data_IF_723894194279
#
_entry.id   IF_723894194279
#
_cell.length_a   1.000
_cell.length_b   1.000
_cell.length_c   1.000
_cell.angle_alpha   90.00
_cell.angle_beta   90.00
_cell.angle_gamma   90.00
#
_symmetry.space_group_name_H-M   'P 1'
#
loop_
_entity.id
_entity.type
_entity.pdbx_description
1 polymer ?
#
# COMPACT_ATOMS: atom_id res chain seq x y z
N UNK A 1 -1.74 -9.05 0.79
CA UNK A 1 0.28 -8.79 0.99
C UNK A 1 -0.31 -8.97 2.80
N UNK A 2 0.47 -9.63 3.08
CA UNK A 2 1.00 -9.58 4.45
C UNK A 2 2.51 -8.87 4.93
N UNK A 3 3.18 -8.01 5.51
CA UNK A 3 4.14 -7.49 5.15
C UNK A 3 4.61 -6.77 6.75
N UNK A 4 5.70 -6.95 7.25
CA UNK A 4 6.65 -6.73 8.41
C UNK A 4 6.04 -5.08 8.57
N UNK A 5 5.07 -4.87 8.74
CA UNK A 5 4.99 -3.22 9.29
C UNK A 5 5.90 -2.50 9.81
N UNK A 6 6.40 -3.31 11.26
CA UNK A 6 7.93 -1.58 11.56
C UNK A 6 8.52 -1.96 10.85
N UNK A 7 9.22 -2.92 10.01
CA UNK A 7 10.56 -2.67 9.49
C UNK A 7 10.61 -2.54 7.87
N UNK A 8 9.20 -2.10 7.18
CA UNK A 8 9.22 -2.09 5.74
C UNK A 8 9.16 -1.18 5.15
N UNK A 9 9.35 0.41 6.22
CA UNK A 9 9.35 1.38 5.74
C UNK A 9 10.78 1.69 5.40
N UNK A 10 11.65 0.99 6.04
CA UNK A 10 12.90 1.19 6.29
C UNK A 10 13.85 0.24 5.15
N UNK A 11 12.90 -0.16 4.47
CA UNK A 11 13.49 -1.12 3.45
C UNK A 11 13.04 -0.82 1.91
N UNK A 12 11.41 -0.33 2.09
CA UNK A 12 10.70 -0.19 0.62
C UNK A 12 10.89 1.33 0.12
N UNK A 13 10.95 1.29 -1.13
CA UNK A 13 10.55 3.23 -1.56
C UNK A 13 8.79 3.12 -1.87
N UNK A 14 8.65 4.06 -1.62
CA UNK A 14 7.01 4.28 -1.44
C UNK A 14 7.20 6.29 -2.15
N UNK A 15 6.34 6.18 -3.68
CA UNK A 15 5.64 7.48 -3.93
C UNK A 15 4.79 8.23 -2.66
N UNK A 16 4.96 9.53 -2.94
CA UNK A 16 3.91 10.24 -1.74
C UNK A 16 2.73 10.17 -1.91
N UNK A 17 2.67 10.20 -3.85
CA UNK A 17 0.92 9.80 -5.06
C UNK A 17 0.56 9.05 -4.95
N UNK A 18 1.00 7.95 -3.61
CA UNK A 18 0.19 6.44 -3.74
C UNK A 18 -0.94 6.26 -2.54
N UNK A 19 -0.54 7.08 -1.75
CA UNK A 19 -2.03 7.29 -0.57
C UNK A 19 -1.85 8.71 -0.20
N UNK A 20 -2.71 9.28 0.69
CA UNK A 20 -2.93 10.16 1.60
C UNK A 20 -1.75 10.90 2.57
N UNK A 21 -1.66 9.48 3.08
CA UNK A 21 -1.00 9.42 4.40
C UNK A 21 0.63 8.78 3.90
N UNK A 22 1.95 9.36 4.61
CA UNK A 22 3.36 8.70 4.26
C UNK A 22 3.63 6.96 4.20
N UNK A 23 4.16 6.30 3.48
CA UNK A 23 4.19 4.97 4.19
C UNK A 23 4.89 4.73 5.95
N UNK A 24 5.09 5.06 6.34
CA UNK A 24 5.14 5.33 7.91
C UNK A 24 4.01 5.01 8.62
N UNK A 25 2.95 6.15 8.34
CA UNK A 25 1.39 6.33 8.27
C UNK A 25 0.94 4.99 7.97
N UNK A 26 1.11 4.50 6.67
CA UNK A 26 0.02 3.51 6.54
C UNK A 26 0.84 2.19 7.27
N UNK A 27 1.53 1.68 6.97
CA UNK A 27 2.39 0.64 8.11
C UNK A 27 1.88 0.88 9.81
N UNK A 28 1.90 2.14 10.33
CA UNK A 28 1.63 1.88 11.86
C UNK A 28 0.10 1.75 12.00
N UNK A 29 -0.72 2.16 10.54
CA UNK A 29 -2.32 1.86 10.62
C UNK A 29 -2.91 0.30 10.61
N UNK A 30 -1.57 -0.69 10.04
CA UNK A 30 -1.58 -1.71 10.45
C UNK A 30 -1.46 -2.51 11.80
N UNK A 31 -0.48 -2.14 12.42
CA UNK A 31 -0.08 -2.17 13.85
C UNK A 31 -1.42 -1.79 15.02
N UNK A 32 -1.88 -2.92 15.20
CA UNK A 32 -2.82 -2.40 16.18
C UNK A 32 -2.53 -2.33 17.42
N UNK A 33 -2.38 -1.04 18.40
CA UNK A 33 -1.96 -0.73 19.35
C UNK A 33 -2.22 -1.53 20.60
N UNK A 34 -3.38 -2.23 20.48
CA UNK A 34 -3.80 -3.46 21.20
C UNK A 34 -3.14 -4.72 20.77
N UNK A 35 -2.26 -5.53 21.39
CA UNK A 35 -1.73 -6.90 21.51
C UNK A 35 -2.88 -7.37 22.74
N UNK A 36 -3.67 -8.52 22.53
CA UNK A 36 -4.25 -9.29 23.23
C UNK A 36 -2.76 -10.12 23.79
N UNK A 37 -2.79 -10.16 25.10
CA UNK A 37 -2.14 -10.77 25.82
C UNK A 37 -2.30 -12.56 25.82
N UNK A 38 -1.21 -13.09 25.26
CA UNK A 38 -1.50 -14.69 24.81
C UNK A 38 -1.97 -15.39 26.55
N UNK A 39 -2.77 -16.23 26.10
CA UNK A 39 -2.44 -17.04 27.61
C UNK A 39 -1.33 -17.92 27.74
N UNK A 40 -0.32 -17.80 28.58
CA UNK A 40 1.02 -18.29 28.83
C UNK A 40 0.46 -19.44 29.57
N UNK A 41 0.96 -20.73 29.12
CA UNK A 41 1.06 -21.99 29.54
C UNK A 41 2.46 -22.20 30.39
N UNK A 42 2.39 -22.15 31.50
CA UNK A 42 3.73 -22.20 32.60
C UNK A 42 4.35 -23.35 32.25
N UNK A 43 5.79 -23.21 31.87
CA UNK A 43 6.95 -23.81 32.02
C UNK A 43 6.60 -25.25 32.81
N UNK A 44 6.94 -26.70 32.25
CA UNK A 44 6.71 -27.81 32.65
C UNK A 44 5.76 -28.14 32.99
N UNK A 45 4.19 -27.67 32.25
CA UNK A 45 3.00 -28.57 32.59
C UNK A 45 2.99 -29.51 31.58
N UNK A 46 2.49 -30.12 31.97
CA UNK A 46 2.54 -31.76 30.70
C UNK A 46 1.05 -31.95 30.09
N UNK A 47 0.06 -31.57 31.24
CA UNK A 47 -1.26 -31.99 30.44
C UNK A 47 -2.31 -30.40 30.55
N UNK A 48 -3.06 -30.58 29.23
CA UNK A 48 -4.04 -29.26 29.18
C UNK A 48 -5.19 -29.72 29.90
N UNK A 49 -6.17 -29.17 30.16
CA UNK A 49 -7.58 -29.61 30.53
C UNK A 49 -8.51 -28.59 30.97
N UNK A 50 -10.14 -28.79 30.93
CA UNK A 50 -11.41 -27.99 31.12
C UNK A 50 -12.05 -28.81 31.14
N UNK A 51 -13.09 -28.17 32.23
CA UNK A 51 -14.37 -28.60 32.13
C UNK A 51 -15.24 -28.19 31.18
N UNK A 52 -16.26 -29.59 30.56
CA UNK A 52 -16.60 -29.14 29.49
C UNK A 52 -17.87 -29.84 29.23
N UNK A 53 -19.01 -29.10 29.46
CA UNK A 53 -20.44 -29.71 29.41
C UNK A 53 -21.11 -29.14 27.98
N UNK A 54 -21.74 -30.60 27.69
CA UNK A 54 -22.39 -30.58 26.15
C UNK A 54 -23.83 -30.39 26.46
N UNK A 55 -24.73 -29.60 25.70
CA UNK A 55 -26.14 -29.15 25.93
C UNK A 55 -27.01 -30.89 25.48
N UNK A 56 -25.82 -31.45 24.70
CA UNK A 56 -26.67 -32.38 23.67
C UNK A 56 -25.61 -33.69 23.41
N UNK A 57 -26.36 -34.74 23.20
CA UNK A 57 -25.25 -35.90 22.75
C UNK A 57 -24.65 -35.45 21.28
N UNK A 58 -23.59 -35.08 20.99
CA UNK A 58 -23.09 -34.93 19.47
C UNK A 58 -22.05 -35.92 19.06
N UNK A 59 -22.13 -36.89 18.23
CA UNK A 59 -21.64 -37.66 18.09
C UNK A 59 -20.98 -37.36 16.83
N UNK A 60 -19.45 -37.78 17.02
CA UNK A 60 -18.43 -37.60 15.72
C UNK A 60 -17.82 -35.92 15.41
N UNK A 61 -18.00 -35.47 16.89
CA UNK A 61 -17.50 -33.92 17.54
C UNK A 61 -16.07 -34.15 18.31
N UNK A 62 -15.48 -33.58 17.86
CA UNK A 62 -14.23 -33.81 18.72
C UNK A 62 -13.84 -32.33 19.16
N UNK A 63 -13.20 -32.18 20.53
CA UNK A 63 -12.97 -30.94 20.88
C UNK A 63 -11.63 -30.49 20.96
N UNK A 64 -10.57 -29.77 20.49
CA UNK A 64 -9.53 -29.22 20.31
C UNK A 64 -9.04 -28.40 20.93
N UNK A 65 -7.71 -27.86 21.45
CA UNK A 65 -7.10 -26.86 21.58
C UNK A 65 -6.01 -26.67 21.16
N UNK A 66 -5.33 -25.50 20.56
CA UNK A 66 -4.47 -25.02 20.07
C UNK A 66 -3.43 -24.33 20.72
N UNK A 67 -2.48 -24.45 20.75
CA UNK A 67 -1.10 -24.16 21.48
C UNK A 67 -0.11 -23.83 20.49
N UNK A 68 0.39 -22.46 20.67
CA UNK A 68 1.70 -22.00 20.15
C UNK A 68 3.29 -22.04 20.82
N UNK A 69 4.38 -22.39 20.20
CA UNK A 69 5.34 -22.49 20.36
C UNK A 69 6.35 -21.09 20.35
N UNK A 70 7.34 -21.19 21.07
CA UNK A 70 8.05 -20.08 21.06
C UNK A 70 8.64 -19.58 19.67
N UNK A 71 8.50 -20.31 18.53
CA UNK A 71 8.62 -20.07 17.07
C UNK A 71 7.58 -19.84 16.10
N UNK A 72 6.06 -20.04 17.04
CA UNK A 72 5.54 -19.88 16.44
C UNK A 72 4.53 -20.35 15.54
N UNK A 73 5.28 -22.03 15.73
CA UNK A 73 4.59 -23.07 15.68
C UNK A 73 3.37 -23.17 16.39
N UNK A 74 2.09 -23.69 15.68
CA UNK A 74 0.53 -23.90 16.12
C UNK A 74 0.80 -25.61 15.87
N UNK A 75 -0.16 -25.82 17.20
CA UNK A 75 0.02 -27.51 16.83
C UNK A 75 -1.49 -27.30 17.31
N UNK A 76 -2.13 -28.75 17.30
CA UNK A 76 -3.61 -29.00 17.34
C UNK A 76 -3.84 -30.46 18.35
N UNK A 77 -3.81 -29.81 19.84
CA UNK A 77 -3.91 -30.99 20.65
C UNK A 77 -5.54 -31.48 21.00
N UNK A 78 -5.65 -32.77 20.48
CA UNK A 78 -7.19 -33.19 20.73
C UNK A 78 -6.93 -33.64 22.05
N UNK A 79 -8.63 -33.10 22.67
CA UNK A 79 -9.39 -33.86 23.77
C UNK A 79 -9.96 -34.86 23.82
N UNK A 80 -10.27 -35.07 22.64
CA UNK A 80 -10.83 -36.84 22.39
C UNK A 80 -12.54 -36.04 22.02
N UNK A 81 -13.59 -37.14 21.84
CA UNK A 81 -14.42 -37.12 21.36
C UNK A 81 -15.42 -36.09 22.57
N UNK A 82 -16.58 -35.13 21.89
CA UNK A 82 -17.12 -34.31 22.73
C UNK A 82 -17.81 -35.03 23.96
N UNK A 83 -18.03 -33.91 25.06
CA UNK A 83 -18.52 -34.68 26.40
C UNK A 83 -20.16 -35.23 26.40
N UNK A 84 -20.42 -36.27 26.52
CA UNK A 84 -22.15 -36.32 27.11
C UNK A 84 -22.39 -35.18 28.30
N UNK A 85 -23.78 -35.06 27.96
CA UNK A 85 -24.54 -34.11 29.06
C UNK A 85 -24.08 -34.08 30.04
N UNK A 86 -23.44 -33.09 31.25
CA UNK A 86 -23.22 -33.33 32.47
C UNK A 86 -21.32 -33.00 32.45
N UNK A 87 -20.60 -32.19 33.21
CA UNK A 87 -19.60 -31.59 33.65
C UNK A 87 -18.65 -32.72 33.51
N UNK A 88 -18.13 -32.72 32.38
CA UNK A 88 -16.88 -33.55 31.98
C UNK A 88 -15.13 -33.13 32.18
N UNK A 89 -14.51 -33.29 32.66
CA UNK A 89 -13.03 -33.33 32.31
C UNK A 89 -12.49 -33.95 31.96
N UNK A 90 -11.90 -32.79 30.34
CA UNK A 90 -11.51 -33.25 29.04
C UNK A 90 -9.90 -32.85 29.47
N UNK A 91 -9.14 -33.75 28.98
CA UNK A 91 -7.40 -33.83 29.17
C UNK A 91 -6.64 -34.18 28.03
N UNK A 92 -5.49 -33.40 27.80
CA UNK A 92 -4.95 -33.74 26.69
C UNK A 92 -3.25 -33.46 26.94
N UNK A 93 -2.52 -34.37 26.39
CA UNK A 93 -1.16 -34.08 26.83
C UNK A 93 -0.25 -33.29 26.26
N UNK A 94 0.77 -32.41 26.89
CA UNK A 94 1.31 -31.63 25.99
C UNK A 94 2.78 -32.11 25.42
N UNK A 95 3.07 -32.29 23.85
CA UNK A 95 3.59 -33.35 23.64
C UNK A 95 5.52 -32.32 23.36
N UNK A 96 6.17 -33.18 23.42
CA UNK A 96 7.64 -32.44 23.85
C UNK A 96 8.56 -32.00 23.03
N UNK A 97 7.90 -32.23 21.85
CA UNK A 97 8.47 -31.40 20.52
C UNK A 97 8.48 -30.21 20.39
N UNK A 98 7.09 -29.34 21.18
CA UNK A 98 6.85 -27.99 21.41
C UNK A 98 7.87 -27.04 22.08
N UNK A 99 8.09 -26.11 21.79
CA UNK A 99 9.27 -25.10 22.10
C UNK A 99 9.15 -24.39 23.23
N UNK A 100 9.04 -24.05 24.70
CA UNK A 100 8.72 -23.26 25.12
C UNK A 100 9.07 -21.92 25.10
N UNK A 101 8.67 -21.11 25.43
CA UNK A 101 7.14 -20.61 26.06
C UNK A 101 6.40 -21.00 25.26
N UNK A 102 4.85 -21.80 25.82
CA UNK A 102 3.96 -22.05 24.89
C UNK A 102 3.13 -21.49 25.05
N UNK A 103 2.00 -20.78 24.27
CA UNK A 103 0.74 -20.03 24.80
C UNK A 103 -0.58 -20.97 24.25
N UNK A 104 -1.96 -21.05 24.87
CA UNK A 104 -3.08 -20.76 24.56
C UNK A 104 -3.33 -19.80 23.51
N UNK A 105 -3.98 -20.72 22.44
CA UNK A 105 -4.44 -19.87 21.62
C UNK A 105 -6.02 -19.94 21.11
N UNK A 106 -6.60 -21.24 20.91
CA UNK A 106 -7.66 -21.39 20.65
C UNK A 106 -8.44 -22.59 20.89
N UNK A 107 -9.48 -22.53 21.25
CA UNK A 107 -10.88 -24.04 22.02
C UNK A 107 -11.49 -24.02 20.20
N UNK A 108 -11.08 -25.16 20.10
CA UNK A 108 -11.98 -25.68 18.92
C UNK A 108 -13.19 -26.53 19.01
N UNK A 109 -13.58 -27.05 17.95
CA UNK A 109 -14.72 -28.27 17.48
C UNK A 109 -14.48 -28.49 16.43
N UNK A 110 -14.01 -29.49 16.42
CA UNK A 110 -13.98 -30.90 14.71
C UNK A 110 -15.08 -30.99 14.72
N UNK A 111 -15.95 -31.53 13.27
CA UNK A 111 -16.79 -32.49 12.88
C UNK A 111 -16.50 -32.61 11.54
N UNK A 112 -16.18 -33.50 11.09
CA UNK A 112 -15.92 -34.17 9.73
C UNK A 112 -17.10 -33.48 8.64
N UNK A 113 -17.85 -32.91 8.99
CA UNK A 113 -18.90 -32.28 7.33
C UNK A 113 -18.07 -31.59 6.62
N UNK A 114 -18.91 -31.35 5.49
CA UNK A 114 -19.11 -30.54 4.29
C UNK A 114 -19.74 -29.58 4.01
N UNK A 115 -19.44 -28.39 4.06
CA UNK A 115 -20.34 -27.02 3.96
C UNK A 115 -21.69 -26.97 5.11
N UNK A 116 -22.41 -26.47 4.77
CA UNK A 116 -23.43 -26.01 5.93
C UNK A 116 -24.41 -27.03 6.53
N UNK A 117 -23.77 -28.28 7.12
CA UNK A 117 -24.29 -29.32 7.11
C UNK A 117 -23.88 -29.97 8.80
N UNK A 118 -23.32 -28.70 9.18
CA UNK A 118 -22.91 -29.34 10.90
C UNK A 118 -23.91 -29.12 11.32
N UNK A 119 -23.73 -29.77 12.65
CA UNK A 119 -24.64 -29.43 13.82
C UNK A 119 -24.47 -28.79 14.96
N UNK A 120 -25.68 -28.01 14.98
CA UNK A 120 -26.03 -27.16 15.69
C UNK A 120 -25.93 -27.34 17.38
N UNK A 121 -25.53 -26.42 18.40
CA UNK A 121 -25.72 -26.70 19.47
C UNK A 121 -24.95 -25.63 20.30
N UNK A 122 -24.74 -26.21 21.57
CA UNK A 122 -23.88 -25.14 22.90
C UNK A 122 -23.05 -26.39 23.60
N UNK A 123 -22.55 -25.83 23.93
CA UNK A 123 -21.14 -26.08 25.24
C UNK A 123 -21.10 -24.67 25.91
N UNK A 124 -20.70 -25.85 26.85
CA UNK A 124 -20.27 -24.50 28.45
C UNK A 124 -18.79 -25.25 29.34
N UNK A 125 -17.92 -24.11 29.16
CA UNK A 125 -16.56 -24.68 29.16
C UNK A 125 -16.40 -24.05 30.50
N UNK A 126 -15.41 -24.46 31.35
CA UNK A 126 -15.02 -24.03 32.51
C UNK A 126 -13.38 -24.39 33.35
N UNK A 127 -12.99 -23.59 34.23
CA UNK A 127 -11.36 -23.75 34.55
C UNK A 127 -10.47 -24.62 33.51
N UNK A 128 -10.21 -23.75 32.45
CA UNK A 128 -8.98 -24.20 31.53
C UNK A 128 -7.80 -23.89 32.37
N UNK A 129 -7.14 -25.20 32.81
CA UNK A 129 -5.89 -25.28 33.66
C UNK A 129 -4.68 -26.26 32.82
N UNK A 130 -3.48 -26.28 33.61
CA UNK A 130 -2.66 -26.90 33.48
C UNK A 130 -2.14 -28.07 34.32
N UNK A 131 -2.00 -29.43 34.10
CA UNK A 131 -1.34 -30.23 35.56
C UNK A 131 -0.15 -30.73 35.01
N UNK A 132 0.66 -30.61 36.22
CA UNK A 132 2.30 -31.00 36.47
C UNK A 132 2.79 -32.11 36.65
N UNK A 133 3.56 -32.64 35.88
CA UNK A 133 3.87 -34.23 36.80
C UNK A 133 4.62 -34.47 37.98
N UNK A 134 4.90 -33.35 38.37
CA UNK A 134 6.09 -33.43 39.48
C UNK A 134 5.63 -33.32 40.80
N UNK A 135 3.92 -33.06 40.88
CA UNK A 135 3.15 -32.82 41.89
C UNK A 135 2.80 -31.35 42.39
N UNK A 136 3.18 -30.78 41.72
CA UNK A 136 3.29 -28.86 41.50
C UNK A 136 1.15 -28.29 41.34
N UNK A 137 1.26 -28.12 42.60
CA UNK A 137 -0.58 -27.71 42.11
C UNK A 137 -1.10 -27.70 40.59
N UNK A 138 -2.28 -27.75 40.30
CA UNK A 138 -2.98 -27.18 39.15
C UNK A 138 -2.98 -26.31 38.91
N UNK A 139 -2.48 -25.69 37.98
CA UNK A 139 -2.86 -24.24 37.34
C UNK A 139 -3.57 -23.53 36.37
N UNK A 140 -4.79 -22.66 37.02
CA UNK A 140 -5.29 -22.25 35.83
C UNK A 140 -4.88 -21.05 35.01
N UNK A 141 -5.18 -21.39 34.00
CA UNK A 141 -5.25 -20.64 32.88
C UNK A 141 -6.15 -19.57 32.48
N UNK A 142 -7.46 -20.02 32.48
CA UNK A 142 -8.87 -19.13 32.18
C UNK A 142 -10.13 -19.81 32.89
N UNK A 143 -10.44 -18.85 34.22
CA UNK A 143 -11.59 -19.79 34.55
C UNK A 143 -13.06 -18.49 34.01
N UNK A 144 -12.93 -17.89 33.38
CA UNK A 144 -13.93 -17.39 32.79
C UNK A 144 -14.63 -16.55 33.53
N UNK A 145 -14.02 -16.08 34.59
CA UNK A 145 -14.67 -15.03 35.69
C UNK A 145 -14.15 -13.46 35.53
N UNK A 146 -13.43 -13.47 34.23
CA UNK A 146 -12.84 -11.70 33.89
C UNK A 146 -13.64 -11.31 32.92
N UNK A 147 -13.74 -10.60 31.91
CA UNK A 147 -14.22 -9.92 31.24
C UNK A 147 -13.11 -11.05 30.16
N UNK A 148 -14.24 -11.50 29.52
CA UNK A 148 -14.35 -12.26 28.14
C UNK A 148 -13.16 -11.47 26.98
N UNK A 149 -12.38 -12.08 26.72
CA UNK A 149 -11.13 -11.43 25.45
C UNK A 149 -11.21 -12.35 24.71
N UNK A 150 -12.41 -13.83 24.13
CA UNK A 150 -12.45 -14.62 23.17
C UNK A 150 -13.17 -14.10 21.88
N UNK A 151 -12.52 -14.75 20.51
CA UNK A 151 -13.25 -13.88 19.72
C UNK A 151 -13.83 -15.48 18.55
N UNK A 152 -14.57 -15.61 18.42
CA UNK A 152 -15.24 -16.85 17.42
C UNK A 152 -14.89 -16.66 15.92
N UNK A 153 -14.40 -17.91 15.60
CA UNK A 153 -13.70 -18.00 14.73
C UNK A 153 -14.62 -17.77 13.66
N UNK A 154 -14.26 -17.36 12.32
CA UNK A 154 -15.59 -17.17 11.25
C UNK A 154 -15.74 -18.21 10.56
N UNK A 155 -16.89 -18.69 10.69
CA UNK A 155 -17.49 -19.70 10.14
C UNK A 155 -18.16 -19.62 8.38
N UNK A 156 -18.53 -18.02 8.77
CA UNK A 156 -19.67 -17.98 7.10
C UNK A 156 -19.41 -16.22 7.30
N UNK A 157 -20.32 -15.73 6.20
CA UNK A 157 -19.86 -14.62 5.99
C UNK A 157 -20.97 -13.51 6.57
N UNK A 158 -22.06 -14.46 6.79
CA UNK A 158 -23.78 -14.04 7.59
C UNK A 158 -24.11 -14.41 8.46
N UNK A 159 -23.90 -15.62 9.22
CA UNK A 159 -23.90 -15.96 10.29
C UNK A 159 -22.45 -16.40 11.12
N UNK A 160 -23.00 -15.93 12.59
CA UNK A 160 -21.99 -15.84 13.39
C UNK A 160 -21.95 -16.99 15.23
N UNK A 161 -20.76 -17.98 14.85
CA UNK A 161 -20.98 -18.50 16.55
C UNK A 161 -21.01 -17.56 17.45
N UNK A 162 -21.08 -17.80 18.88
CA UNK A 162 -21.23 -16.76 19.48
C UNK A 162 -20.71 -17.65 20.85
N UNK A 163 -19.60 -16.80 21.34
CA UNK A 163 -18.32 -17.17 23.04
C UNK A 163 -18.80 -15.83 23.67
N UNK A 164 -19.29 -16.67 24.81
CA UNK A 164 -19.58 -15.70 25.65
C UNK A 164 -19.26 -16.58 27.43
N UNK A 165 -20.10 -15.70 28.45
CA UNK A 165 -20.44 -16.19 29.37
C UNK A 165 -21.54 -16.16 29.95
N UNK A 166 -21.59 -17.06 31.00
CA UNK A 166 -23.19 -17.42 31.78
C UNK A 166 -22.97 -17.67 33.62
N UNK A 167 -23.30 -17.44 33.86
CA UNK A 167 -24.24 -17.19 35.69
C UNK A 167 -25.27 -18.90 35.47
N UNK A 168 -25.62 -19.45 34.88
CA UNK A 168 -26.67 -20.34 34.92
C UNK A 168 -26.18 -21.94 34.85
N UNK A 169 -25.00 -22.28 34.51
CA UNK A 169 -23.85 -23.54 34.60
C UNK A 169 -22.45 -22.93 34.91
N UNK A 170 -21.95 -23.38 35.86
CA UNK A 170 -20.93 -23.47 36.23
C UNK A 170 -20.20 -24.52 36.68
N UNK A 171 -18.96 -24.97 37.16
CA UNK A 171 -18.29 -25.96 37.78
C UNK A 171 -17.42 -25.56 39.20
N UNK A 172 -17.04 -23.98 39.25
CA UNK A 172 -15.92 -23.42 40.07
C UNK A 172 -16.68 -22.12 40.07
N UNK A 173 -16.17 -20.92 40.80
CA UNK A 173 -16.83 -19.73 40.87
C UNK A 173 -18.10 -19.20 41.01
N UNK A 174 -18.66 -18.43 39.75
CA UNK A 174 -19.88 -17.90 39.59
C UNK A 174 -20.30 -18.07 37.98
N UNK A 175 -19.23 -18.26 37.30
CA UNK A 175 -19.25 -18.14 35.68
C UNK A 175 -18.60 -19.12 34.88
N UNK A 176 -19.17 -19.29 33.44
CA UNK A 176 -18.48 -20.55 32.83
C UNK A 176 -18.54 -19.72 31.33
N UNK A 177 -17.71 -20.07 30.90
CA UNK A 177 -17.89 -19.86 29.26
C UNK A 177 -18.58 -20.57 28.50
N UNK A 178 -19.74 -19.98 27.64
CA UNK A 178 -20.61 -20.33 26.62
C UNK A 178 -19.74 -20.43 25.41
N UNK A 179 -20.04 -20.99 24.42
CA UNK A 179 -20.08 -21.66 23.68
C UNK A 179 -21.06 -22.48 22.27
N UNK A 180 -21.85 -21.41 21.62
CA UNK A 180 -22.89 -21.95 20.90
C UNK A 180 -22.69 -21.72 19.69
N UNK A 181 -22.68 -22.71 18.72
CA UNK A 181 -22.27 -22.73 17.14
C UNK A 181 -23.25 -23.31 16.69
N UNK A 182 -23.47 -22.58 15.47
CA UNK A 182 -24.51 -23.02 14.00
C UNK A 182 -23.88 -24.20 13.11
N UNK A 183 -24.65 -24.30 12.01
CA UNK A 183 -24.75 -25.27 10.96
C UNK A 183 -23.16 -24.84 10.09
N UNK A 184 -22.78 -23.59 9.97
CA UNK A 184 -21.37 -23.56 9.08
C UNK A 184 -20.42 -23.93 9.67
N UNK A 185 -19.70 -24.39 9.23
CA UNK A 185 -17.83 -25.11 9.47
C UNK A 185 -16.99 -24.04 8.62
N UNK A 186 -15.64 -24.25 8.96
CA UNK A 186 -14.69 -23.71 8.11
C UNK A 186 -13.96 -24.56 8.14
N UNK A 187 -14.19 -25.46 6.78
CA UNK A 187 -13.48 -27.05 6.84
C UNK A 187 -13.26 -27.94 7.64
N UNK A 188 -14.96 -28.19 8.53
CA UNK A 188 -15.09 -28.56 9.44
C UNK A 188 -14.99 -28.08 11.11
N UNK A 189 -14.24 -27.07 11.01
CA UNK A 189 -13.66 -26.68 12.26
C UNK A 189 -14.31 -25.04 12.84
N UNK A 190 -14.91 -25.20 13.67
CA UNK A 190 -15.59 -23.52 14.64
C UNK A 190 -14.84 -23.54 16.02
N UNK A 191 -15.17 -22.77 16.83
CA UNK A 191 -14.20 -22.28 18.06
C UNK A 191 -14.19 -20.76 18.75
N UNK A 192 -13.29 -20.76 19.12
CA UNK A 192 -12.82 -19.16 19.24
C UNK A 192 -11.61 -19.04 19.70
N UNK A 193 -11.16 -18.03 20.08
CA UNK A 193 -9.39 -18.01 19.41
C UNK A 193 -9.56 -16.25 20.47
N UNK A 194 -7.44 -16.20 20.94
CA UNK A 194 -7.31 -15.09 21.43
C UNK A 194 -7.24 -14.55 20.30
N UNK A 195 -7.77 -13.09 19.92
CA UNK A 195 -7.45 -12.30 18.84
C UNK A 195 -5.67 -11.78 18.71
N UNK A 196 -4.68 -11.61 18.18
CA UNK A 196 -3.82 -11.73 18.77
C UNK A 196 -4.13 -9.93 18.42
N UNK A 197 -4.80 -9.03 17.31
CA UNK A 197 -5.07 -7.66 17.39
C UNK A 197 -5.96 -7.15 18.66
N UNK A 198 -6.77 -8.20 19.31
CA UNK A 198 -7.54 -7.79 19.91
C UNK A 198 -8.99 -7.97 19.73
N UNK A 199 -9.15 -8.20 18.08
CA UNK A 199 -10.67 -7.99 17.66
C UNK A 199 -10.28 -8.54 16.05
N UNK A 200 -11.01 -8.07 15.22
CA UNK A 200 -10.55 -8.11 13.41
C UNK A 200 -9.43 -8.12 13.44
N UNK A 201 -8.79 -8.30 12.02
CA UNK A 201 -7.29 -8.56 11.64
C UNK A 201 -7.28 -7.08 11.20
N UNK A 202 -6.45 -5.85 11.61
CA UNK A 202 -6.33 -4.68 10.92
C UNK A 202 -5.67 -4.56 9.79
N UNK A 203 -5.99 -4.31 8.56
CA UNK A 203 -5.87 -3.79 7.55
C UNK A 203 -6.31 -2.37 7.10
N UNK A 204 -4.95 -2.43 5.68
CA UNK A 204 -5.09 -1.07 5.06
C UNK A 204 -5.37 -1.62 3.44
N UNK A 205 -6.76 -1.08 3.27
CA UNK A 205 -7.00 -1.66 1.67
C UNK A 205 -6.85 -0.97 0.70
N UNK A 206 -7.19 -1.18 -0.62
CA UNK A 206 -6.89 -0.26 -1.75
C UNK A 206 -8.49 0.46 -2.20
N UNK A 207 -8.39 1.70 -2.69
CA UNK A 207 -9.35 2.13 -2.88
C UNK A 207 -10.54 1.85 -3.90
N UNK A 208 -9.63 0.90 -5.26
CA UNK A 208 -10.28 -0.18 -5.76
C UNK A 208 -11.43 -1.38 -5.22
N UNK A 209 -10.49 -1.47 -4.14
CA UNK A 209 -11.14 -2.96 -3.20
C UNK A 209 -12.11 -2.56 -2.33
N UNK A 210 -12.44 -1.12 -1.72
CA UNK A 210 -13.20 -0.26 -1.01
C UNK A 210 -13.80 -0.20 -2.15
N UNK A 211 -14.57 0.25 -3.24
CA UNK A 211 -15.12 1.14 -4.33
C UNK A 211 -15.66 -1.00 -4.70
N UNK A 212 -15.25 -1.60 -4.72
CA UNK A 212 -15.75 -2.98 -5.47
C UNK A 212 -16.43 -3.35 -4.08
N UNK A 213 -16.80 -3.48 -3.19
CA UNK A 213 -16.66 -4.11 -1.69
C UNK A 213 -18.12 -3.31 -1.32
N UNK A 214 -17.95 -1.84 -0.97
CA UNK A 214 -18.36 -0.93 -0.90
C UNK A 214 -18.44 -0.58 1.01
N UNK A 215 -16.71 -1.10 1.41
CA UNK A 215 -15.99 -1.21 2.30
C UNK A 215 -15.36 0.43 2.65
N UNK A 216 -15.89 0.59 4.05
CA UNK A 216 -14.62 2.30 4.37
C UNK A 216 -13.95 1.90 5.03
N UNK A 217 -13.09 2.59 5.41
CA UNK A 217 -12.39 2.67 6.88
C UNK A 217 -13.18 2.74 7.68
N UNK A 218 -13.05 2.11 9.05
CA UNK A 218 -13.59 2.02 10.25
C UNK A 218 -14.94 0.73 10.12
N UNK A 219 -15.20 0.05 8.82
CA UNK A 219 -15.85 -1.10 8.52
C UNK A 219 -15.01 -2.54 9.41
N UNK A 220 -16.08 -3.60 9.49
CA UNK A 220 -15.73 -4.67 9.51
C UNK A 220 -16.34 -5.59 9.12
N UNK A 221 -15.18 -6.66 8.16
CA UNK A 221 -15.89 -7.39 7.38
C UNK A 221 -15.13 -8.66 7.00
N UNK A 222 -15.69 -10.20 6.79
CA UNK A 222 -15.54 -10.93 6.70
C UNK A 222 -14.76 -11.31 5.26
N UNK A 223 -13.41 -11.70 5.22
CA UNK A 223 -13.24 -11.80 3.71
C UNK A 223 -12.31 -13.53 3.56
N UNK A 224 -12.92 -14.05 2.18
CA UNK A 224 -11.78 -15.19 1.83
C UNK A 224 -10.33 -14.98 1.86
N UNK A 225 -9.24 -15.54 2.47
CA UNK A 225 -7.60 -15.37 2.39
C UNK A 225 -7.86 -16.66 2.27
N UNK A 226 -6.89 -17.19 1.01
CA UNK A 226 -6.07 -18.26 0.80
C UNK A 226 -7.18 -19.67 1.43
N UNK A 227 -8.65 -19.35 1.14
CA UNK A 227 -9.48 -20.72 1.16
C UNK A 227 -9.71 -20.92 2.47
N UNK A 228 -9.78 -19.81 3.60
CA UNK A 228 -10.04 -19.05 5.11
C UNK A 228 -10.73 -17.71 5.15
N UNK A 229 -12.15 -18.04 5.88
CA UNK A 229 -12.59 -17.04 6.84
C UNK A 229 -11.87 -16.00 7.75
N UNK A 230 -11.37 -14.67 7.26
CA UNK A 230 -10.85 -13.83 8.07
C UNK A 230 -11.90 -12.53 8.06
N UNK A 231 -12.07 -12.23 9.99
CA UNK A 231 -12.89 -10.97 9.93
C UNK A 231 -11.48 -10.07 10.02
N UNK A 232 -11.86 -8.74 9.48
CA UNK A 232 -10.79 -7.82 9.07
C UNK A 232 -11.51 -6.53 9.34
N UNK A 233 -10.99 -5.54 10.46
CA UNK A 233 -10.62 -3.95 9.99
C UNK A 233 -10.20 -3.41 9.15
N UNK A 234 -10.89 -2.69 8.10
CA UNK A 234 -10.30 -1.33 7.51
C UNK A 234 -9.57 -0.27 8.46
N UNK A 235 -8.64 0.03 8.17
CA UNK A 235 -7.77 0.62 9.19
C UNK A 235 -7.78 2.29 8.32
N UNK A 236 -6.97 1.98 6.89
CA UNK A 236 -6.74 3.19 6.32
C UNK A 236 -7.30 2.91 4.67
N UNK A 237 -7.00 3.45 3.98
CA UNK A 237 -6.99 3.15 2.27
C UNK A 237 -5.68 3.89 1.64
N UNK A 238 -5.52 3.12 0.46
CA UNK A 238 -3.98 3.51 0.12
C UNK A 238 -4.71 3.24 -1.98
N UNK A 239 -4.07 4.01 -2.83
CA UNK A 239 -4.16 3.79 -4.61
C UNK A 239 -3.21 2.78 -4.51
N UNK A 240 -2.37 2.70 -4.47
CA UNK A 240 -1.37 1.84 -5.04
C UNK A 240 -0.62 1.52 -3.82
N UNK A 241 0.12 0.57 -4.08
CA UNK A 241 1.19 -0.44 -3.19
C UNK A 241 2.03 -1.08 -4.32
N UNK A 242 3.68 -1.01 -3.73
CA UNK A 242 4.53 -1.82 -4.59
C UNK A 242 3.95 -3.18 -4.81
N UNK A 243 4.17 -3.92 -5.86
CA UNK A 243 4.04 -5.06 -5.96
C UNK A 243 2.60 -5.41 -6.12
N UNK A 244 1.67 -4.64 -5.76
CA UNK A 244 0.20 -4.44 -6.26
C UNK A 244 -0.27 -3.76 -7.29
N UNK A 245 -1.24 -4.94 -7.90
CA UNK A 245 -2.13 -4.34 -9.21
C UNK A 245 -3.78 -4.27 -8.78
N UNK A 246 -4.14 -2.85 -8.39
CA UNK A 246 -5.53 -2.70 -8.08
C UNK A 246 -6.34 -2.95 -8.72
N UNK A 247 -5.94 -3.09 -10.56
CA UNK A 247 -7.10 -3.82 -11.16
C UNK A 247 -8.28 -5.06 -11.05
N UNK A 248 -7.09 -6.10 -10.40
CA UNK A 248 -7.65 -7.19 -10.04
C UNK A 248 -8.73 -7.24 -9.01
N UNK A 249 -9.69 -6.12 -8.75
CA UNK A 249 -10.53 -6.14 -7.82
C UNK A 249 -9.70 -5.85 -6.39
N UNK A 250 -8.99 -4.57 -6.52
CA UNK A 250 -8.05 -4.40 -5.71
C UNK A 250 -7.54 -5.38 -4.70
N UNK A 251 -6.55 -4.83 -3.52
CA UNK A 251 -6.08 -5.12 -2.85
C UNK A 251 -6.20 -5.49 -1.32
N UNK A 252 -5.82 -5.78 -0.15
CA UNK A 252 -5.27 -6.14 0.86
C UNK A 252 -3.92 -5.29 1.43
N UNK A 253 -3.33 -4.64 2.48
CA UNK A 253 -2.32 -5.10 3.19
C UNK A 253 -2.56 -5.41 4.60
N UNK A 254 -1.91 -6.16 5.03
CA UNK A 254 -1.85 -6.86 6.74
C UNK A 254 -0.45 -6.77 7.19
N UNK A 255 -0.79 -6.36 8.88
CA UNK A 255 0.61 -6.87 9.55
C UNK A 255 0.84 -8.33 8.97
N UNK A 256 2.31 -8.94 8.78
CA UNK A 256 3.09 -10.39 8.74
C UNK A 256 2.35 -11.12 10.18
N UNK A 257 2.69 -10.66 10.72
CA UNK A 257 2.72 -11.76 12.03
C UNK A 257 1.05 -11.73 12.80
N UNK A 258 0.41 -10.53 12.18
CA UNK A 258 -1.07 -10.74 12.63
C UNK A 258 -1.98 -11.79 12.04
N UNK A 259 -1.43 -11.82 10.62
CA UNK A 259 -1.71 -12.64 9.38
C UNK A 259 -1.88 -13.81 9.92
N UNK A 260 -0.41 -14.42 9.76
CA UNK A 260 0.28 -15.53 9.90
C UNK A 260 -0.55 -16.43 11.18
N UNK A 261 -0.37 -15.26 12.31
CA UNK A 261 -1.07 -16.04 13.20
C UNK A 261 -2.65 -15.96 13.53
N UNK A 262 -3.08 -15.46 12.68
CA UNK A 262 -4.77 -16.24 12.17
C UNK A 262 -5.03 -16.68 11.43
N UNK A 263 -4.44 -16.69 10.13
CA UNK A 263 -4.63 -17.87 8.77
C UNK A 263 -4.10 -19.45 9.60
N UNK A 264 -3.36 -19.90 10.76
CA UNK A 264 -2.60 -20.67 11.15
C UNK A 264 -3.82 -21.16 12.04
N UNK A 265 -4.37 -20.50 12.93
CA UNK A 265 -4.85 -20.89 13.96
C UNK A 265 -6.13 -22.07 13.42
N UNK A 266 -6.52 -21.91 11.91
CA UNK A 266 -7.62 -22.47 11.63
C UNK A 266 -6.99 -23.62 10.73
N UNK A 267 -5.90 -24.13 10.74
CA UNK A 267 -5.72 -25.78 9.91
C UNK A 267 -4.47 -25.91 10.58
N UNK A 268 -4.20 -27.72 10.80
CA UNK A 268 -3.41 -28.15 11.10
C UNK A 268 -2.88 -28.83 9.86
N UNK A 269 -3.53 -29.04 8.80
CA UNK A 269 -3.22 -29.45 7.83
C UNK A 269 -2.26 -28.72 6.82
N UNK A 270 -2.87 -27.35 6.65
CA UNK A 270 -1.43 -26.43 5.76
C UNK A 270 -0.90 -25.21 6.40
N UNK A 271 0.12 -25.43 6.48
CA UNK A 271 0.66 -24.16 7.69
C UNK A 271 0.64 -23.12 6.25
N UNK A 272 0.51 -21.46 6.56
CA UNK A 272 1.10 -21.01 6.14
C UNK A 272 2.36 -20.15 6.04
N UNK A 273 3.03 -20.02 5.28
CA UNK A 273 4.58 -19.37 5.28
C UNK A 273 4.66 -17.98 4.96
N UNK A 274 5.73 -17.28 5.46
CA UNK A 274 6.27 -16.14 4.17
C UNK A 274 6.58 -16.77 2.96
N UNK A 275 6.40 -15.98 1.75
CA UNK A 275 6.74 -16.91 0.37
C UNK A 275 7.91 -16.01 -0.13
N UNK A 276 7.88 -14.37 0.53
CA UNK A 276 8.88 -13.36 -0.07
C UNK A 276 9.52 -12.76 0.86
N UNK A 277 10.44 -11.90 0.98
CA UNK A 277 12.02 -11.56 1.43
C UNK A 277 12.14 -10.30 0.87
N UNK A 278 11.87 -8.83 1.36
CA UNK A 278 12.93 -7.68 0.82
C UNK A 278 14.21 -7.40 1.98
N UNK A 279 14.92 -7.31 1.44
CA UNK A 279 16.26 -7.03 1.63
C UNK A 279 16.77 -5.51 1.02
N UNK A 280 16.90 -4.52 2.19
CA UNK A 280 17.82 -3.43 2.04
C UNK A 280 19.39 -3.92 2.10
N UNK A 281 20.34 -2.60 0.78
CA UNK A 281 21.90 -3.49 0.88
C UNK A 281 22.10 -1.56 1.51
N UNK A 282 23.52 -2.08 2.57
CA UNK A 282 23.89 -0.94 2.66
C UNK A 282 25.23 -0.25 1.76
N UNK A 283 25.30 1.24 1.86
CA UNK A 283 26.17 0.86 0.48
C UNK A 283 27.48 0.40 0.25
N UNK A 284 27.87 -0.33 -0.86
CA UNK A 284 29.15 -0.86 -1.16
C UNK A 284 28.71 -2.48 -0.73
N UNK A 285 27.86 -2.63 -0.12
CA UNK A 285 27.80 -4.17 0.21
C UNK A 285 27.40 -4.71 -0.98
N UNK A 286 26.62 -4.54 -2.52
CA UNK A 286 25.98 -4.74 -3.30
C UNK A 286 25.70 -6.10 -3.57
N UNK A 287 27.48 -6.41 -4.08
CA UNK A 287 27.75 -7.75 -4.34
C UNK A 287 27.59 -8.87 -3.50
N UNK A 288 27.74 -8.57 -2.87
CA UNK A 288 27.83 -9.18 -1.30
C UNK A 288 26.66 -10.02 -1.05
N UNK A 289 25.66 -8.90 -0.70
CA UNK A 289 24.11 -8.78 -0.63
C UNK A 289 23.31 -9.64 -1.57
N UNK A 290 23.76 -9.61 -3.35
CA UNK A 290 23.08 -10.57 -4.01
C UNK A 290 23.32 -12.03 -4.21
N UNK A 291 24.87 -11.94 -3.71
CA UNK A 291 25.73 -13.50 -3.61
C UNK A 291 24.63 -14.09 -2.37
N UNK A 292 23.89 -13.71 -1.01
CA UNK A 292 23.39 -14.18 0.32
C UNK A 292 22.39 -14.57 -0.48
N UNK A 293 21.26 -13.65 -1.52
CA UNK A 293 20.56 -13.68 -1.78
C UNK A 293 19.94 -15.01 -3.07
N UNK A 294 21.49 -15.33 -3.46
CA UNK A 294 21.07 -16.06 -4.53
C UNK A 294 21.66 -17.47 -4.00
N UNK A 295 21.95 -17.30 -2.99
CA UNK A 295 22.23 -18.81 -1.46
C UNK A 295 20.70 -18.81 -1.16
N UNK A 296 20.62 -18.00 -0.69
CA UNK A 296 18.83 -18.22 0.20
C UNK A 296 17.47 -18.95 -0.88
N UNK A 297 17.60 -18.18 -2.19
CA UNK A 297 16.47 -18.21 -3.06
C UNK A 297 16.67 -19.82 -3.41
N UNK A 298 15.52 -20.33 -3.79
CA UNK A 298 15.62 -21.87 -4.50
C UNK A 298 16.04 -21.75 -6.52
N UNK A 299 16.01 -20.45 -6.76
CA UNK A 299 16.27 -20.07 -8.25
C UNK A 299 16.71 -18.73 -8.37
N UNK A 300 17.91 -18.94 -9.32
CA UNK A 300 18.07 -17.45 -9.61
C UNK A 300 16.96 -16.61 -9.67
N UNK A 301 16.36 -17.32 -11.12
CA UNK A 301 15.44 -15.97 -11.34
C UNK A 301 14.30 -15.44 -10.51
N UNK A 302 13.98 -16.15 -9.18
CA UNK A 302 13.47 -15.27 -8.30
C UNK A 302 14.44 -14.24 -7.62
N UNK A 303 15.55 -14.06 -8.13
CA UNK A 303 16.24 -13.41 -7.35
C UNK A 303 15.96 -11.73 -8.41
N UNK A 304 15.38 -10.61 -7.49
CA UNK A 304 15.42 -9.61 -8.53
C UNK A 304 15.72 -8.53 -7.48
N UNK A 305 17.10 -7.58 -8.17
CA UNK A 305 17.47 -6.76 -7.68
C UNK A 305 16.60 -5.47 -8.71
N UNK A 306 15.93 -3.99 -7.83
CA UNK A 306 15.52 -2.99 -8.40
C UNK A 306 16.85 -1.87 -9.10
N UNK A 307 18.26 -2.25 -8.67
CA UNK A 307 18.85 -1.47 -9.49
C UNK A 307 18.90 -2.03 -11.31
N UNK A 308 19.45 -3.37 -11.15
CA UNK A 308 19.14 -3.58 -12.65
C UNK A 308 17.63 -4.27 -13.32
N UNK A 309 16.44 -3.97 -12.96
CA UNK A 309 15.24 -4.07 -13.09
C UNK A 309 15.79 -2.40 -13.93
N UNK A 310 15.53 -1.49 -12.80
CA UNK A 310 15.70 0.10 -13.28
C UNK A 310 16.54 0.13 -14.83
N UNK A 311 17.28 -0.28 -14.71
CA UNK A 311 18.40 0.20 -15.58
C UNK A 311 18.12 -0.82 -16.88
N UNK A 312 17.53 -2.15 -16.79
CA UNK A 312 17.22 -2.81 -18.08
C UNK A 312 15.88 -2.18 -18.65
N UNK A 313 15.28 -1.24 -17.64
CA UNK A 313 13.91 -0.44 -18.57
C UNK A 313 14.74 0.98 -19.37
N UNK A 314 16.22 1.52 -18.37
CA UNK A 314 16.71 2.57 -18.95
C UNK A 314 17.72 1.96 -20.51
N UNK A 315 17.60 1.03 -20.64
CA UNK A 315 18.98 0.75 -21.41
C UNK A 315 18.40 -0.02 -22.56
N UNK A 316 17.21 0.17 -22.63
CA UNK A 316 15.95 -0.15 -23.61
C UNK A 316 16.36 0.93 -24.83
N UNK A 317 16.90 0.70 -26.17
CA UNK A 317 17.40 1.59 -26.89
C UNK A 317 16.46 2.71 -27.91
N UNK A 318 15.42 1.39 -27.53
CA UNK A 318 14.40 2.10 -28.92
C UNK A 318 13.74 2.89 -28.16
N UNK A 319 13.33 2.85 -26.53
CA UNK A 319 12.39 4.12 -25.77
C UNK A 319 13.39 4.82 -25.26
N UNK A 320 14.49 5.21 -24.66
CA UNK A 320 15.58 5.91 -24.28
C UNK A 320 15.90 6.85 -25.39
N UNK A 321 16.98 5.63 -26.35
CA UNK A 321 17.55 6.70 -27.26
C UNK A 321 16.91 7.53 -27.98
N UNK A 322 15.91 7.06 -28.32
CA UNK A 322 15.04 7.58 -29.56
C UNK A 322 14.28 8.95 -29.06
N UNK A 323 13.92 8.54 -27.86
CA UNK A 323 12.93 10.21 -27.12
C UNK A 323 13.55 11.23 -26.09
N UNK A 324 15.02 10.80 -26.17
CA UNK A 324 16.04 11.88 -25.95
C UNK A 324 16.52 12.45 -27.49
N UNK A 325 16.50 11.62 -28.14
CA UNK A 325 17.24 12.59 -29.75
C UNK A 325 16.08 13.32 -30.27
N UNK A 326 14.48 12.82 -29.80
CA UNK A 326 13.22 13.52 -30.50
C UNK A 326 13.33 14.88 -29.76
N UNK A 327 13.09 15.17 -28.33
CA UNK A 327 13.37 15.74 -27.09
C UNK A 327 14.79 16.85 -27.98
N UNK A 328 15.82 16.82 -27.94
CA UNK A 328 16.98 17.74 -28.78
C UNK A 328 16.50 18.26 -29.80
N UNK A 329 15.94 17.24 -30.68
CA UNK A 329 15.46 17.94 -32.27
C UNK A 329 14.67 19.32 -31.92
N UNK A 330 12.98 18.53 -31.14
CA UNK A 330 12.11 19.86 -31.06
C UNK A 330 12.45 20.87 -29.96
N UNK A 331 13.26 20.65 -29.10
CA UNK A 331 14.43 21.95 -28.78
C UNK A 331 14.69 22.96 -29.49
N UNK A 332 15.64 22.36 -30.95
CA UNK A 332 16.07 22.95 -32.12
C UNK A 332 15.10 23.74 -33.06
N UNK A 333 13.89 22.86 -33.10
CA UNK A 333 12.60 23.26 -34.02
C UNK A 333 12.04 24.53 -33.05
N UNK A 334 11.88 24.52 -31.88
CA UNK A 334 10.90 25.71 -31.30
C UNK A 334 12.14 26.62 -31.25
N UNK A 335 13.47 26.41 -30.78
CA UNK A 335 14.40 27.53 -31.10
C UNK A 335 14.33 28.59 -32.71
N UNK A 336 14.63 27.67 -33.66
CA UNK A 336 14.05 28.10 -34.81
C UNK A 336 12.81 28.91 -34.38
N UNK A 337 11.97 27.98 -34.76
CA UNK A 337 10.56 28.35 -35.20
C UNK A 337 10.83 30.34 -34.17
N UNK A 338 10.62 30.07 -32.97
CA UNK A 338 10.76 31.63 -32.10
C UNK A 338 11.38 32.11 -32.65
N UNK A 339 12.92 32.10 -32.97
CA UNK A 339 13.61 32.75 -33.82
C UNK A 339 12.91 33.47 -34.93
N UNK A 340 12.94 32.89 -35.77
CA UNK A 340 12.26 33.10 -37.28
C UNK A 340 10.70 33.97 -37.29
N UNK A 341 9.83 33.22 -36.25
CA UNK A 341 8.61 34.13 -36.00
C UNK A 341 8.91 35.44 -35.13
N UNK A 342 9.78 35.57 -34.28
CA UNK A 342 10.07 36.79 -34.06
C UNK A 342 10.75 37.67 -34.93
N UNK A 343 11.71 37.33 -35.49
CA UNK A 343 12.48 38.00 -36.29
C UNK A 343 11.49 38.65 -37.58
N UNK A 344 10.33 38.02 -37.84
CA UNK A 344 9.71 38.14 -39.11
C UNK A 344 8.60 38.98 -38.50
N UNK A 345 8.02 39.08 -37.13
CA UNK A 345 6.94 39.79 -36.95
C UNK A 345 7.95 41.17 -36.65
N UNK A 346 9.35 41.57 -35.78
CA UNK A 346 9.82 42.61 -36.32
C UNK A 346 10.29 43.58 -36.99
N UNK A 347 10.38 42.22 -38.55
CA UNK A 347 10.77 42.97 -39.60
C UNK A 347 9.26 43.61 -39.84
N UNK A 348 8.04 43.44 -39.37
CA UNK A 348 6.39 43.81 -39.96
C UNK A 348 6.66 44.92 -38.93
N UNK A 349 6.69 44.84 -37.63
CA UNK A 349 6.45 45.46 -36.69
C UNK A 349 7.50 47.16 -37.04
N UNK A 350 8.90 46.79 -37.45
CA UNK A 350 9.82 48.15 -37.88
C UNK A 350 9.04 48.78 -39.07
N UNK A 351 8.61 48.10 -40.12
CA UNK A 351 7.73 48.92 -41.29
C UNK A 351 6.58 49.98 -40.73
N UNK A 352 5.92 49.36 -39.90
CA UNK A 352 4.68 49.85 -39.71
C UNK A 352 4.93 51.15 -38.36
N UNK A 353 6.01 50.76 -37.90
CA UNK A 353 6.26 51.76 -36.68
C UNK A 353 7.46 53.07 -37.18
N UNK A 354 7.61 52.94 -38.78
CA UNK A 354 8.70 54.33 -38.54
C UNK A 354 8.11 55.53 -39.02
N UNK A 355 6.71 55.88 -39.25
CA UNK A 355 6.01 56.90 -39.23
C UNK A 355 5.75 57.81 -38.28
N UNK A 356 5.03 56.22 -37.08
CA UNK A 356 5.13 56.67 -35.24
C UNK A 356 6.32 57.01 -34.96
N UNK A 357 7.00 56.55 -34.85
CA UNK A 357 9.02 56.90 -34.26
C UNK A 357 8.94 58.23 -34.93
N UNK A 358 8.79 58.70 -36.10
CA UNK A 358 9.24 60.21 -36.71
C UNK A 358 8.22 60.70 -36.16
N UNK A 359 7.02 60.44 -35.79
CA UNK A 359 5.96 61.56 -35.20
C UNK A 359 6.66 61.74 -34.28
N UNK A 360 6.70 61.04 -32.88
CA UNK A 360 6.99 60.84 -31.46
C UNK A 360 8.62 61.89 -31.59
N UNK A 361 9.26 61.47 -32.16
CA UNK A 361 11.48 62.04 -32.20
C UNK A 361 10.94 63.91 -32.73
N UNK A 362 9.89 64.17 -33.53
CA UNK A 362 9.13 65.40 -33.84
C UNK A 362 8.66 66.27 -32.53
N UNK A 363 7.76 65.63 -31.85
CA UNK A 363 7.59 65.97 -30.49
C UNK A 363 8.66 65.95 -29.43
N UNK A 364 10.13 65.73 -29.80
CA UNK A 364 10.97 65.96 -28.52
C UNK A 364 11.72 64.56 -28.57
N UNK A 365 10.84 63.46 -28.23
CA UNK A 365 12.06 62.58 -27.89
C UNK A 365 13.32 61.94 -28.08
N UNK A 366 13.90 61.89 -27.17
CA UNK A 366 15.17 61.40 -27.61
C UNK A 366 15.49 59.61 -27.70
N UNK A 367 16.48 59.76 -28.66
CA UNK A 367 16.80 58.21 -29.40
C UNK A 367 16.77 57.32 -28.01
N UNK A 368 17.34 57.53 -27.22
CA UNK A 368 17.10 56.92 -25.76
C UNK A 368 16.20 56.82 -25.19
N UNK A 369 14.79 57.53 -25.09
CA UNK A 369 13.46 57.47 -24.84
C UNK A 369 12.62 56.49 -25.53
N UNK A 370 13.27 56.53 -26.71
CA UNK A 370 12.72 55.89 -27.66
C UNK A 370 13.16 54.31 -27.92
N UNK A 371 13.86 53.70 -27.11
CA UNK A 371 14.54 52.57 -27.53
C UNK A 371 14.26 51.91 -26.17
N UNK A 372 14.05 52.97 -24.69
CA UNK A 372 13.27 52.31 -23.83
C UNK A 372 11.81 51.90 -24.05
N UNK A 373 11.00 52.51 -24.49
CA UNK A 373 9.82 52.57 -24.61
C UNK A 373 9.06 51.38 -25.51
N UNK A 374 9.88 51.46 -26.76
CA UNK A 374 10.28 49.74 -27.55
C UNK A 374 10.47 48.89 -26.71
N UNK A 375 11.37 48.67 -25.86
CA UNK A 375 12.18 47.83 -25.33
C UNK A 375 10.95 47.44 -24.08
N UNK A 376 10.37 48.24 -23.44
CA UNK A 376 9.08 47.91 -22.36
C UNK A 376 7.88 47.61 -23.11
N UNK A 377 7.61 48.01 -24.45
CA UNK A 377 6.86 47.25 -24.78
C UNK A 377 6.82 45.95 -25.65
N UNK A 378 8.18 45.11 -26.37
CA UNK A 378 8.32 44.12 -26.22
C UNK A 378 9.13 43.14 -25.55
N UNK A 379 9.01 43.90 -24.19
CA UNK A 379 9.03 43.11 -23.17
C UNK A 379 7.92 42.50 -22.61
N UNK A 380 7.23 43.39 -22.14
CA UNK A 380 5.47 42.95 -22.17
C UNK A 380 4.91 41.63 -22.69
N UNK A 381 5.46 41.75 -24.44
CA UNK A 381 5.19 40.87 -25.39
C UNK A 381 5.53 39.47 -25.08
N UNK A 382 7.15 39.52 -24.90
CA UNK A 382 7.79 38.98 -24.54
C UNK A 382 7.40 37.63 -23.07
N UNK A 383 7.28 38.62 -22.33
CA UNK A 383 7.00 37.99 -21.17
C UNK A 383 5.27 37.56 -21.23
N UNK A 384 4.95 38.04 -21.52
CA UNK A 384 3.35 37.47 -22.00
C UNK A 384 3.27 35.99 -22.86
N UNK A 385 4.21 36.13 -24.19
CA UNK A 385 4.29 35.54 -24.95
C UNK A 385 4.91 34.09 -23.71
N UNK A 386 6.06 34.23 -23.43
CA UNK A 386 6.95 33.10 -21.91
C UNK A 386 5.46 32.67 -21.40
N UNK A 387 4.72 33.60 -20.41
CA UNK A 387 4.09 32.79 -19.66
C UNK A 387 2.75 31.61 -20.30
N UNK A 388 2.38 32.54 -21.23
CA UNK A 388 1.12 31.65 -21.72
C UNK A 388 1.49 30.48 -22.28
N UNK A 389 2.71 31.10 -23.03
CA UNK A 389 3.89 29.43 -23.94
C UNK A 389 4.03 28.30 -22.79
N UNK A 390 4.16 28.73 -21.68
CA UNK A 390 4.77 27.74 -20.54
C UNK A 390 3.22 27.33 -20.26
N UNK A 391 2.61 27.82 -19.71
CA UNK A 391 1.19 27.37 -19.36
C UNK A 391 0.74 26.06 -20.61
N UNK A 392 0.41 26.87 -21.58
CA UNK A 392 0.11 26.20 -22.59
C UNK A 392 1.24 24.59 -22.95
N UNK A 393 2.31 24.93 -22.83
CA UNK A 393 3.21 23.44 -22.64
C UNK A 393 2.87 22.68 -21.60
N UNK A 394 2.71 23.11 -20.39
CA UNK A 394 2.31 22.10 -19.14
C UNK A 394 0.79 21.65 -19.15
N UNK A 395 -0.65 22.02 -19.84
CA UNK A 395 -1.49 22.10 -20.41
C UNK A 395 -1.31 21.04 -20.92
N UNK A 396 -0.61 21.07 -22.51
CA UNK A 396 -0.72 20.18 -23.38
C UNK A 396 0.32 19.14 -22.97
N UNK A 397 1.25 18.75 -22.15
CA UNK A 397 2.06 17.88 -21.40
C UNK A 397 1.12 16.85 -21.02
N UNK A 398 0.19 17.55 -19.75
CA UNK A 398 -0.47 16.90 -18.86
C UNK A 398 -1.68 16.03 -19.57
N UNK A 399 -2.24 16.79 -20.71
CA UNK A 399 -3.12 15.71 -21.66
C UNK A 399 -2.38 14.49 -22.56
N UNK A 400 -1.45 14.80 -22.63
CA UNK A 400 -0.11 14.04 -23.57
C UNK A 400 -0.06 12.88 -22.73
N UNK A 401 0.15 12.71 -21.76
CA UNK A 401 1.00 12.13 -20.21
C UNK A 401 -0.14 10.97 -20.62
N UNK A 402 -1.81 11.41 -20.05
CA UNK A 402 -2.84 10.70 -20.06
C UNK A 402 -3.03 9.91 -21.25
N UNK A 403 -2.92 10.14 -22.52
CA UNK A 403 -3.04 9.41 -23.68
C UNK A 403 -1.94 8.54 -23.81
N UNK A 404 -0.73 8.68 -23.50
CA UNK A 404 0.12 7.33 -23.84
C UNK A 404 0.71 6.49 -22.42
N UNK A 405 -0.10 6.98 -21.51
CA UNK A 405 -0.10 6.10 -20.36
C UNK A 405 -0.70 4.57 -20.53
N UNK A 406 -0.74 4.13 -21.70
CA UNK A 406 -1.55 3.10 -21.75
C UNK A 406 -0.79 2.01 -22.29
N UNK A 407 -1.34 0.21 -21.58
CA UNK A 407 -0.36 -0.60 -22.12
C UNK A 407 -1.00 -1.25 -23.57
N UNK A 408 -0.38 -2.31 -24.45
CA UNK A 408 -0.43 -2.32 -25.72
C UNK A 408 -1.93 -2.83 -25.67
N UNK A 409 -2.57 -3.31 -24.51
CA UNK A 409 -3.89 -4.04 -24.32
C UNK A 409 -4.62 -2.38 -23.78
N UNK A 410 -4.70 -1.11 -23.79
CA UNK A 410 -5.47 -0.35 -23.34
C UNK A 410 -5.76 -0.26 -21.97
N UNK A 411 -5.17 -0.79 -21.17
CA UNK A 411 -5.28 -0.48 -19.30
C UNK A 411 -3.87 0.72 -19.25
N UNK A 412 -4.46 1.39 -18.51
CA UNK A 412 -3.35 2.30 -17.82
C UNK A 412 -2.09 1.78 -17.38
N UNK A 413 -1.19 2.32 -17.36
CA UNK A 413 0.50 1.44 -16.95
C UNK A 413 0.49 2.07 -15.19
N UNK A 414 0.68 1.18 -14.69
CA UNK A 414 0.89 0.83 -13.72
C UNK A 414 2.30 0.83 -13.34
N UNK A 415 2.74 1.76 -11.98
CA UNK A 415 2.17 3.36 -11.43
C UNK A 415 1.96 4.18 -12.64
N UNK A 416 1.27 4.78 -12.56
CA UNK A 416 0.34 6.10 -13.25
C UNK A 416 1.81 7.36 -13.04
N UNK A 417 2.43 7.51 -14.35
CA UNK A 417 3.33 8.37 -14.60
C UNK A 417 3.17 9.93 -13.72
N UNK A 418 4.23 10.29 -13.07
CA UNK A 418 4.52 12.00 -12.70
C UNK A 418 4.43 12.73 -13.88
N UNK A 419 4.26 13.58 -14.23
CA UNK A 419 4.76 15.24 -14.60
C UNK A 419 5.95 15.54 -14.01
N UNK A 420 7.24 15.38 -13.95
CA UNK A 420 8.65 16.00 -13.54
C UNK A 420 9.22 16.35 -14.69
N UNK A 421 9.60 17.82 -14.42
CA UNK A 421 10.21 19.11 -15.56
C UNK A 421 11.32 18.89 -14.95
N UNK A 422 12.16 18.83 -15.78
CA UNK A 422 14.13 18.58 -15.81
C UNK A 422 14.07 19.94 -15.98
N UNK A 423 14.44 20.78 -15.21
CA UNK A 423 15.23 22.52 -14.92
C UNK A 423 16.50 22.60 -15.56
N UNK A 424 16.95 21.36 -15.73
CA UNK A 424 18.49 21.29 -16.35
C UNK A 424 18.21 20.96 -17.48
N UNK A 425 17.17 20.99 -18.32
CA UNK A 425 17.18 21.34 -19.61
C UNK A 425 16.44 22.43 -19.94
N UNK A 426 15.32 22.41 -19.37
CA UNK A 426 14.47 23.36 -19.25
C UNK A 426 15.05 24.62 -19.17
N UNK A 427 15.90 25.06 -18.28
CA UNK A 427 16.24 26.04 -17.98
C UNK A 427 17.11 26.94 -19.29
N UNK A 428 18.06 26.58 -19.74
CA UNK A 428 18.73 26.80 -20.88
C UNK A 428 17.90 27.10 -22.16
N UNK A 429 17.04 26.51 -22.18
CA UNK A 429 15.92 26.88 -23.88
C UNK A 429 15.25 28.24 -23.04
N UNK A 430 14.75 28.33 -22.15
CA UNK A 430 14.26 29.64 -21.46
C UNK A 430 15.56 31.05 -21.61
N UNK A 431 16.58 30.19 -21.20
CA UNK A 431 17.44 31.28 -21.55
C UNK A 431 18.28 31.62 -22.89
N UNK A 432 18.08 30.49 -23.80
CA UNK A 432 18.06 30.68 -25.29
C UNK A 432 16.99 31.85 -25.79
N UNK A 433 16.05 31.27 -25.48
CA UNK A 433 14.54 31.90 -25.80
C UNK A 433 14.96 33.73 -25.24
N UNK A 434 15.44 34.06 -24.14
CA UNK A 434 15.69 35.32 -23.50
C UNK A 434 16.63 36.20 -24.53
N UNK A 435 17.47 35.26 -24.53
CA UNK A 435 19.02 35.93 -25.36
C UNK A 435 18.44 36.48 -26.92
N UNK A 436 17.58 35.36 -27.53
CA UNK A 436 17.11 35.59 -28.93
C UNK A 436 15.94 37.11 -28.83
N UNK A 437 15.23 36.99 -28.03
CA UNK A 437 14.47 38.22 -28.04
C UNK A 437 15.13 39.58 -27.66
N UNK A 438 16.12 39.87 -26.67
CA UNK A 438 16.80 40.55 -26.23
C UNK A 438 17.73 40.81 -27.38
N UNK A 439 18.42 39.65 -27.95
CA UNK A 439 19.53 40.13 -28.86
C UNK A 439 18.60 40.75 -30.28
N UNK A 440 17.46 40.34 -31.14
CA UNK A 440 16.55 40.66 -31.90
C UNK A 440 16.10 42.15 -31.73
N UNK A 441 15.91 42.24 -30.08
CA UNK A 441 15.10 43.79 -29.77
C UNK A 441 16.59 44.94 -29.83
N UNK A 442 17.74 44.37 -29.14
CA UNK A 442 18.63 44.78 -29.53
C UNK A 442 19.57 45.58 -30.94
N UNK A 443 19.13 44.83 -31.89
CA UNK A 443 19.33 44.88 -33.13
C UNK A 443 17.84 46.02 -33.77
N UNK A 444 16.66 45.58 -33.86
CA UNK A 444 16.05 46.31 -33.74
C UNK A 444 16.05 47.95 -33.35
N UNK A 445 16.69 48.20 -31.74
CA UNK A 445 16.89 49.54 -31.36
C UNK A 445 18.04 50.11 -31.85
N UNK A 446 19.08 49.70 -32.51
CA UNK A 446 20.40 50.01 -33.10
C UNK A 446 19.95 49.90 -34.63
N UNK A 447 19.33 49.49 -35.17
CA UNK A 447 18.85 49.67 -36.76
C UNK A 447 17.68 51.05 -36.27
N UNK A 448 16.83 50.93 -35.96
CA UNK A 448 15.89 52.42 -35.77
C UNK A 448 17.35 53.53 -35.75
N UNK A 449 17.69 53.45 -35.24
CA UNK A 449 18.49 54.30 -34.29
C UNK A 449 19.58 55.23 -35.67
N UNK A 450 19.70 54.31 -36.55
CA UNK A 450 20.87 55.04 -37.73
C UNK A 450 20.29 54.99 -38.83
N UNK A 451 18.58 55.22 -39.07
CA UNK A 451 17.97 55.71 -40.27
C UNK A 451 18.09 57.16 -39.93
N UNK A 452 18.43 58.25 -40.82
CA UNK A 452 18.66 59.13 -41.01
C UNK A 452 17.80 60.27 -41.61
N UNK A 453 17.06 60.93 -40.98
CA UNK A 453 15.81 62.14 -41.20
C UNK A 453 15.97 62.43 -42.49
N UNK A 454 16.88 62.04 -43.31
CA UNK A 454 16.71 62.78 -44.59
C UNK A 454 16.29 62.00 -45.50
N UNK A 455 16.13 60.53 -45.70
CA UNK A 455 15.30 59.98 -46.40
C UNK A 455 13.92 60.04 -46.55
N UNK A 456 13.21 60.02 -45.41
CA UNK A 456 11.87 59.94 -45.01
C UNK A 456 11.18 61.50 -45.81
N UNK A 457 12.06 62.29 -45.65
CA UNK A 457 10.75 63.81 -46.44
C UNK A 457 10.73 63.68 -47.82
N UNK A 458 11.23 62.52 -48.81
CA UNK A 458 11.67 62.09 -49.84
C UNK A 458 10.49 61.22 -50.48
N UNK A 459 9.85 60.46 -49.20
CA UNK A 459 8.84 59.64 -49.95
C UNK A 459 7.60 59.83 -49.96
N UNK A 460 6.85 61.00 -49.00
CA UNK A 460 5.95 61.62 -48.96
C UNK A 460 5.93 62.82 -50.16
N UNK A 461 6.98 63.19 -51.43
CA UNK A 461 6.65 64.27 -51.86
C UNK A 461 6.50 63.63 -53.62
N UNK A 462 6.29 62.27 -53.99
CA UNK A 462 5.68 61.95 -54.82
C UNK A 462 4.09 60.72 -54.87
#
# INVERSE_FOLDING_TARGET
MAIEAEEFPYIAWYRDDFSERSLTGVMRALQSGVHAEPIDIPEGAQKLKVWADAEDYYPNMFMWMVVQDRRGVLDTLTLGPMPEPGWTLMETTIPQHLEWPLSLVSVQIYEPVFGPSGTVGEMYLDDIHVEFGNGREPQILDDFEGSSKWTTLATSLISSDVVGVTDDAHVTGRRAGVFKFGKDTDQGIRGFYRSPSGGPVPVVSSASFSKATGAGVGDAIIVNLMGRLVPIRIMDTVDYFPTMDPSRNGFLLMDLDNALRHLNILSPITTVRPNEIFISEVPGAEEEVHKIALSLAPSRNQVHDRASLVESVRLDPLITAGWKAMALLAIGVILFAATLGYVTYLISFSAQSRSEMGFLQALGLSKRQMGWLLSAEHLVIAALGLLIGTAAGFAMSNIMVASVAVTEQGTPVLPPFVLTTDWSIMGPVYAALVLIFTGSLYWLVRTSSNVDLYEISRIEGE
#
